data_IF_747158684100
#
_entry.id   IF_747158684100
#
_cell.length_a   1.000
_cell.length_b   1.000
_cell.length_c   1.000
_cell.angle_alpha   90.00
_cell.angle_beta   90.00
_cell.angle_gamma   90.00
#
_symmetry.space_group_name_H-M   'P 1'
#
loop_
_entity.id
_entity.type
_entity.pdbx_description
1 polymer ?
#
# COMPACT_ATOMS: atom_id res chain seq x y z
N UNK A 1 17.44 1.74 -41.16
CA UNK A 1 18.29 1.58 -39.59
C UNK A 1 17.30 2.96 -38.77
N UNK A 2 16.33 3.09 -38.12
CA UNK A 2 15.39 3.78 -37.10
C UNK A 2 16.51 4.85 -36.20
N UNK A 3 17.09 5.57 -36.58
CA UNK A 3 17.74 6.68 -36.16
C UNK A 3 17.09 7.18 -34.92
N UNK A 4 17.16 6.82 -34.16
CA UNK A 4 16.46 7.38 -32.42
C UNK A 4 16.55 8.67 -32.18
N UNK A 5 15.75 9.40 -32.55
CA UNK A 5 15.43 11.21 -32.37
C UNK A 5 15.92 11.76 -31.09
N UNK A 6 15.95 11.16 -29.72
CA UNK A 6 16.63 11.57 -28.80
C UNK A 6 17.77 11.99 -28.99
N UNK A 7 18.79 10.95 -29.29
CA UNK A 7 19.64 11.25 -29.50
C UNK A 7 20.67 12.62 -29.90
N UNK A 8 21.15 13.33 -29.82
CA UNK A 8 21.92 14.69 -30.30
C UNK A 8 23.61 14.95 -29.91
N UNK A 9 24.09 15.17 -30.89
CA UNK A 9 25.26 15.25 -31.23
C UNK A 9 25.75 16.92 -30.64
N UNK A 10 26.29 16.52 -29.27
CA UNK A 10 26.84 18.15 -28.93
C UNK A 10 28.28 18.49 -29.51
N UNK A 11 29.15 17.63 -29.51
CA UNK A 11 30.40 17.86 -30.14
C UNK A 11 30.42 16.80 -30.72
N UNK A 12 31.75 17.28 -32.61
CA UNK A 12 32.47 16.66 -33.15
C UNK A 12 33.62 17.34 -33.45
N UNK A 13 34.46 17.06 -33.09
CA UNK A 13 36.12 17.42 -33.22
C UNK A 13 36.92 15.76 -33.60
N UNK A 14 38.19 16.26 -34.05
CA UNK A 14 39.27 14.93 -34.12
C UNK A 14 39.33 14.01 -32.64
N UNK A 15 39.31 14.72 -31.65
CA UNK A 15 39.79 14.50 -30.34
C UNK A 15 38.50 14.18 -29.69
N UNK A 16 37.09 14.64 -29.63
CA UNK A 16 35.93 15.02 -28.78
C UNK A 16 34.66 14.09 -29.60
N UNK A 17 33.89 13.43 -29.05
CA UNK A 17 33.05 13.19 -29.95
C UNK A 17 31.83 12.63 -28.17
N UNK A 18 30.88 13.87 -28.30
CA UNK A 18 29.62 14.17 -27.23
C UNK A 18 28.45 13.59 -27.79
N UNK A 19 27.76 12.66 -27.31
CA UNK A 19 26.41 12.99 -27.69
C UNK A 19 25.38 12.96 -26.35
N UNK A 20 24.11 13.10 -26.04
CA UNK A 20 23.41 13.49 -25.55
C UNK A 20 21.86 12.66 -25.83
N UNK A 21 21.29 12.37 -24.73
CA UNK A 21 20.12 11.25 -24.44
C UNK A 21 18.62 11.92 -23.75
N UNK A 22 18.44 12.46 -24.39
CA UNK A 22 17.23 13.07 -23.63
C UNK A 22 16.21 12.31 -23.37
N UNK A 23 15.25 12.65 -22.25
CA UNK A 23 13.93 11.87 -22.09
C UNK A 23 14.25 10.14 -22.25
N UNK A 24 15.09 10.31 -21.47
CA UNK A 24 15.77 8.57 -20.82
C UNK A 24 14.67 8.05 -20.12
N UNK A 25 14.89 6.60 -20.18
CA UNK A 25 13.70 6.18 -20.14
C UNK A 25 14.64 4.54 -19.42
N UNK A 26 13.82 3.78 -18.50
CA UNK A 26 14.62 2.42 -17.86
C UNK A 26 15.03 1.78 -19.03
N UNK A 27 14.54 1.55 -20.67
CA UNK A 27 15.16 1.01 -21.57
C UNK A 27 16.77 1.31 -22.51
N UNK A 28 16.79 2.52 -21.90
CA UNK A 28 17.74 3.01 -21.94
C UNK A 28 19.39 2.27 -21.36
N UNK A 29 19.24 2.31 -20.35
CA UNK A 29 20.28 1.40 -19.54
C UNK A 29 20.77 -0.06 -20.20
N UNK A 30 22.16 0.04 -20.31
CA UNK A 30 22.87 -0.61 -20.56
C UNK A 30 24.51 0.07 -20.97
N UNK A 31 24.95 -0.95 -21.87
CA UNK A 31 26.72 -0.71 -22.02
C UNK A 31 26.84 0.40 -23.16
N UNK A 32 27.01 1.39 -23.18
CA UNK A 32 27.10 2.21 -24.06
C UNK A 32 28.70 2.34 -24.57
N UNK A 33 29.12 1.75 -26.15
CA UNK A 33 30.71 2.20 -26.83
C UNK A 33 30.46 3.03 -27.31
N UNK A 34 32.28 3.64 -27.29
CA UNK A 34 32.32 4.96 -27.81
C UNK A 34 33.44 4.14 -28.69
N UNK A 35 33.31 4.01 -30.00
CA UNK A 35 34.38 3.33 -31.14
C UNK A 35 35.37 4.74 -32.15
N UNK A 36 36.34 4.62 -31.81
CA UNK A 36 37.31 5.51 -32.69
C UNK A 36 38.39 4.91 -33.77
N UNK A 37 38.18 5.20 -35.17
CA UNK A 37 38.24 4.68 -35.96
C UNK A 37 39.70 5.34 -36.37
N UNK A 38 41.04 5.37 -36.07
CA UNK A 38 42.15 6.15 -36.69
C UNK A 38 43.08 4.97 -37.12
N UNK A 39 44.14 5.38 -37.26
CA UNK A 39 45.41 4.17 -37.94
C UNK A 39 45.24 2.95 -36.69
N UNK A 40 45.29 2.97 -35.41
CA UNK A 40 44.73 2.06 -34.60
C UNK A 40 43.58 2.10 -33.98
N UNK A 41 42.57 0.67 -34.33
CA UNK A 41 41.23 1.23 -33.68
C UNK A 41 41.45 0.82 -32.20
N UNK A 42 40.41 2.20 -31.48
CA UNK A 42 40.24 2.01 -30.18
C UNK A 42 38.69 2.00 -29.39
N UNK A 43 38.21 1.17 -28.50
CA UNK A 43 37.29 1.21 -28.14
C UNK A 43 37.22 1.39 -26.54
N UNK A 44 36.00 2.34 -26.28
CA UNK A 44 35.55 2.44 -24.37
C UNK A 44 34.13 1.86 -24.29
N UNK A 45 34.02 1.10 -23.53
CA UNK A 45 32.74 0.86 -22.67
C UNK A 45 32.35 1.79 -21.62
N UNK A 46 31.37 1.77 -21.47
CA UNK A 46 30.73 2.40 -20.06
C UNK A 46 29.28 1.67 -20.21
N UNK A 47 29.04 1.52 -18.21
CA UNK A 47 27.74 0.89 -18.10
C UNK A 47 27.36 2.04 -17.30
N UNK A 48 25.75 2.54 -17.95
CA UNK A 48 24.84 3.21 -17.62
C UNK A 48 23.91 2.55 -16.98
N UNK A 49 23.49 3.47 -16.35
CA UNK A 49 22.26 2.78 -14.97
C UNK A 49 21.84 4.03 -14.94
N UNK A 50 19.98 3.01 -15.04
CA UNK A 50 19.21 4.21 -15.08
C UNK A 50 18.21 4.47 -13.60
N UNK A 51 17.87 5.59 -12.41
CA UNK A 51 17.23 5.37 -11.72
C UNK A 51 15.85 5.62 -12.05
N UNK A 52 14.68 5.03 -11.46
CA UNK A 52 13.52 5.35 -11.65
C UNK A 52 12.54 5.88 -10.15
N UNK A 53 12.23 6.90 -10.16
CA UNK A 53 11.71 7.46 -8.45
C UNK A 53 10.22 6.36 -8.37
N UNK A 54 10.14 6.02 -7.30
CA UNK A 54 9.25 5.82 -6.89
C UNK A 54 7.96 7.00 -7.06
N UNK A 55 6.44 6.57 -6.96
CA UNK A 55 5.45 7.17 -7.00
C UNK A 55 5.32 7.21 -5.64
N UNK A 56 4.54 8.39 -5.16
CA UNK A 56 3.73 8.98 -3.53
C UNK A 56 3.35 7.64 -3.25
N UNK A 57 3.85 7.34 -1.76
CA UNK A 57 3.03 5.93 -1.27
C UNK A 57 1.48 6.28 -0.87
N UNK A 58 0.87 5.16 -1.12
CA UNK A 58 -0.46 4.78 -0.68
C UNK A 58 -0.47 4.04 0.79
N UNK A 59 -1.20 4.74 1.39
CA UNK A 59 -1.15 4.09 2.77
C UNK A 59 -2.60 3.58 2.86
N UNK A 60 -2.72 2.24 3.36
CA UNK A 60 -3.82 1.88 3.85
C UNK A 60 -3.90 0.90 4.80
N UNK A 61 -4.96 1.50 5.76
CA UNK A 61 -5.31 0.61 7.09
C UNK A 61 -6.25 -0.53 6.96
N UNK A 62 -6.05 -1.49 7.37
CA UNK A 62 -7.60 -2.23 8.11
C UNK A 62 -7.42 -3.12 9.02
N UNK A 63 -8.34 -2.93 10.28
CA UNK A 63 -8.68 -3.28 11.32
C UNK A 63 -8.58 -5.00 11.27
N UNK A 64 -7.52 -5.32 11.81
CA UNK A 64 -7.36 -7.03 12.56
C UNK A 64 -8.81 -7.63 13.50
N UNK A 65 -9.40 -8.69 13.05
CA UNK A 65 -10.48 -9.13 14.18
C UNK A 65 -10.21 -9.21 15.40
N UNK A 66 -10.75 -7.93 16.01
CA UNK A 66 -9.60 -7.86 17.62
C UNK A 66 -8.56 -7.79 17.51
N UNK A 67 -6.88 -7.51 16.87
CA UNK A 67 -5.94 -7.34 17.69
C UNK A 67 -5.58 -6.91 17.20
N UNK A 68 -5.79 -5.52 16.79
CA UNK A 68 -4.90 -4.61 16.30
C UNK A 68 -5.46 -3.70 14.97
N UNK A 69 -4.37 -3.40 14.36
CA UNK A 69 -4.60 -2.42 12.66
C UNK A 69 -3.29 -3.17 12.34
N UNK A 70 -3.45 -2.92 11.09
CA UNK A 70 -2.47 -3.04 9.78
C UNK A 70 -3.03 -2.37 9.28
N UNK A 71 -1.36 -1.96 8.96
CA UNK A 71 -0.79 -0.95 8.00
C UNK A 71 -0.37 -1.25 6.70
N UNK A 72 -0.68 -0.83 5.77
CA UNK A 72 -0.16 -1.38 4.55
C UNK A 72 0.70 -0.42 3.83
N UNK A 73 1.04 0.22 3.63
CA UNK A 73 1.99 1.27 2.21
C UNK A 73 2.48 0.54 1.21
N UNK A 74 1.99 1.25 -0.05
CA UNK A 74 2.21 1.07 -1.05
C UNK A 74 2.82 1.74 -2.23
N UNK A 75 4.21 1.16 -3.00
CA UNK A 75 4.73 2.30 -3.79
C UNK A 75 4.64 1.23 -5.39
N UNK A 76 4.85 2.07 -6.52
CA UNK A 76 5.46 1.75 -7.76
C UNK A 76 6.54 2.46 -8.28
N UNK A 77 7.02 1.69 -9.55
CA UNK A 77 7.87 2.26 -10.52
C UNK A 77 9.31 2.75 -10.37
N UNK A 78 9.22 2.03 -9.14
CA UNK A 78 10.62 2.51 -8.77
C UNK A 78 12.20 1.52 -9.29
N UNK A 79 13.29 2.51 -8.87
CA UNK A 79 14.64 1.39 -9.86
C UNK A 79 15.31 1.89 -9.34
N UNK A 80 16.61 1.36 -8.45
CA UNK A 80 15.74 0.24 -7.45
C UNK A 80 14.92 0.32 -6.49
N UNK A 81 14.61 -0.90 -6.06
CA UNK A 81 13.96 -1.28 -4.87
C UNK A 81 13.99 -0.17 -3.92
N UNK A 82 13.23 0.51 -3.38
CA UNK A 82 13.08 1.85 -2.23
C UNK A 82 13.18 0.67 -1.15
N UNK A 83 13.72 2.01 0.10
CA UNK A 83 13.52 1.64 1.18
C UNK A 83 12.34 2.03 2.06
N UNK A 84 11.39 1.46 2.57
CA UNK A 84 10.16 1.75 3.47
C UNK A 84 10.79 1.36 4.80
N UNK A 85 10.24 2.40 5.47
CA UNK A 85 10.40 2.45 7.07
C UNK A 85 9.32 2.94 7.72
N UNK A 86 8.80 3.09 8.97
CA UNK A 86 7.35 3.31 9.82
C UNK A 86 8.02 4.30 10.47
N UNK A 87 7.29 5.83 10.56
CA UNK A 87 7.62 6.48 11.83
C UNK A 87 6.48 6.80 12.53
N UNK A 88 6.64 6.00 13.80
CA UNK A 88 5.58 6.41 14.84
C UNK A 88 5.58 7.95 15.73
N UNK A 89 4.38 8.23 16.03
CA UNK A 89 4.61 10.05 17.02
C UNK A 89 5.42 10.16 18.04
N UNK A 90 5.77 8.23 18.49
CA UNK A 90 7.09 8.73 19.51
C UNK A 90 8.18 9.17 18.85
N UNK A 91 8.25 9.08 17.66
CA UNK A 91 9.74 9.50 17.18
C UNK A 91 10.92 7.86 16.59
N UNK A 92 9.80 7.07 16.90
CA UNK A 92 10.65 5.51 16.65
C UNK A 92 9.99 5.41 15.13
N UNK A 93 10.83 5.08 14.41
CA UNK A 93 11.33 4.66 12.80
C UNK A 93 11.76 3.31 13.35
N UNK A 94 10.53 2.40 12.55
CA UNK A 94 10.60 0.76 12.73
C UNK A 94 10.42 -0.05 11.20
N UNK A 95 10.97 -0.90 11.13
CA UNK A 95 11.29 -1.86 9.81
C UNK A 95 9.95 -2.52 9.64
N UNK A 96 9.86 -2.64 8.68
CA UNK A 96 8.11 -3.42 8.51
C UNK A 96 8.52 -4.37 7.46
N UNK A 97 7.20 -5.37 7.79
CA UNK A 97 7.48 -6.03 6.78
C UNK A 97 7.14 -5.48 5.22
N UNK A 98 8.67 -5.78 4.61
CA UNK A 98 8.56 -4.85 3.37
C UNK A 98 8.97 -6.15 2.43
N UNK A 99 7.81 -6.43 1.14
CA UNK A 99 7.84 -7.16 -0.08
C UNK A 99 8.41 -6.28 -1.51
N UNK A 100 8.82 -6.86 -2.37
CA UNK A 100 9.46 -6.29 -3.64
C UNK A 100 8.40 -7.26 -4.63
N UNK A 101 8.34 -6.76 -5.63
CA UNK A 101 7.52 -7.55 -6.76
C UNK A 101 8.18 -6.84 -8.49
N UNK A 102 8.27 -7.80 -8.88
CA UNK A 102 9.15 -6.70 -10.23
C UNK A 102 7.71 -6.55 -11.66
N UNK A 103 7.20 -5.48 -11.76
CA UNK A 103 5.90 -5.27 -12.52
C UNK A 103 6.89 -5.96 -13.78
N UNK A 104 5.26 -5.88 -14.41
CA UNK A 104 5.56 -6.34 -16.33
C UNK A 104 6.05 -6.39 -17.04
N UNK A 105 6.99 -5.09 -16.99
CA UNK A 105 8.01 -4.54 -17.48
C UNK A 105 9.55 -5.09 -17.46
N UNK A 106 9.52 -6.17 -16.17
CA UNK A 106 10.74 -6.39 -16.26
C UNK A 106 11.85 -5.55 -15.63
N UNK A 107 11.71 -4.33 -15.22
CA UNK A 107 12.67 -3.39 -15.16
C UNK A 107 12.67 -2.47 -14.34
N UNK A 108 11.19 -2.35 -13.41
CA UNK A 108 10.87 -1.56 -12.69
C UNK A 108 10.25 -2.13 -11.40
N UNK A 109 10.14 -1.99 -10.10
CA UNK A 109 9.75 -2.43 -9.20
C UNK A 109 8.82 -2.25 -8.51
N UNK A 110 7.35 -2.91 -8.00
CA UNK A 110 6.11 -2.26 -6.82
C UNK A 110 6.90 -2.36 -5.16
N UNK A 111 6.88 -2.28 -4.41
CA UNK A 111 7.09 -2.36 -3.29
C UNK A 111 5.96 -1.98 -2.21
N UNK A 112 5.54 -2.76 -1.81
CA UNK A 112 4.74 -2.73 -0.58
C UNK A 112 5.29 -3.24 1.17
N UNK A 113 4.92 -2.09 1.99
CA UNK A 113 5.62 -2.63 3.38
C UNK A 113 4.17 -2.95 4.45
N UNK A 114 4.39 -3.52 5.23
CA UNK A 114 3.41 -3.56 6.02
C UNK A 114 3.45 -3.30 7.52
N UNK A 115 3.15 -2.95 8.74
CA UNK A 115 3.16 -2.75 10.13
C UNK A 115 2.14 -3.14 10.76
N UNK A 116 1.98 -3.74 12.12
CA UNK A 116 0.79 -4.61 12.88
C UNK A 116 1.15 -3.61 14.40
N UNK A 117 0.13 -3.14 14.58
CA UNK A 117 0.13 -1.83 15.88
C UNK A 117 -0.71 -2.88 16.44
N UNK A 118 -0.67 -3.12 17.70
CA UNK A 118 -1.82 -4.01 18.50
C UNK A 118 -2.62 -2.56 19.62
N UNK A 119 -1.43 -1.66 19.96
CA UNK A 119 -1.72 -0.76 20.89
C UNK A 119 -1.40 0.62 19.90
N UNK A 120 -2.36 1.82 20.36
CA UNK A 120 -1.73 3.10 19.95
C UNK A 120 -3.01 4.20 20.95
N UNK A 121 -2.58 5.30 20.31
CA UNK A 121 -3.27 6.43 20.87
C UNK A 121 -4.04 6.64 19.99
N UNK A 122 -5.34 7.45 19.70
CA UNK A 122 -6.38 7.93 18.88
C UNK A 122 -6.06 8.56 18.52
N UNK A 123 -5.13 9.67 19.39
CA UNK A 123 -4.31 10.66 18.81
C UNK A 123 -2.79 11.13 17.90
N UNK A 124 -2.72 9.67 17.70
CA UNK A 124 -1.33 9.09 17.49
C UNK A 124 -1.81 8.85 15.95
N UNK A 125 -0.36 9.15 14.70
CA UNK A 125 -0.34 8.93 13.61
C UNK A 125 0.83 7.94 13.62
N UNK A 126 0.77 7.16 12.70
CA UNK A 126 1.76 6.20 11.74
C UNK A 126 1.93 6.89 10.36
N UNK A 127 3.19 7.11 10.07
CA UNK A 127 3.84 7.72 8.88
C UNK A 127 4.64 6.40 8.17
N UNK A 128 4.66 6.41 6.43
CA UNK A 128 5.38 5.46 5.91
C UNK A 128 5.80 6.61 5.45
N UNK A 129 7.62 6.40 5.20
CA UNK A 129 8.45 6.71 4.61
C UNK A 129 9.48 6.16 4.03
N UNK A 130 9.47 6.51 2.51
CA UNK A 130 10.20 6.19 1.63
C UNK A 130 11.56 6.94 1.09
N UNK A 131 12.18 6.08 1.01
CA UNK A 131 13.78 6.40 0.75
C UNK A 131 14.32 5.71 -0.58
N UNK A 132 15.05 6.72 -1.86
CA UNK A 132 15.42 6.29 -2.77
C UNK A 132 16.51 6.97 -4.02
N UNK A 133 17.42 6.60 -4.14
CA UNK A 133 18.53 7.39 -4.95
C UNK A 133 18.35 8.15 -5.83
N UNK A 134 17.51 7.84 -6.46
CA UNK A 134 16.40 9.50 -7.13
C UNK A 134 16.08 10.47 -7.18
N UNK A 135 15.66 10.48 -5.63
CA UNK A 135 15.22 11.44 -5.01
C UNK A 135 15.76 12.26 -4.13
N UNK A 136 17.65 12.12 -4.64
CA UNK A 136 18.78 12.88 -3.29
C UNK A 136 17.77 12.52 -2.33
N UNK A 137 18.26 13.65 -1.21
CA UNK A 137 17.84 14.11 -0.21
C UNK A 137 16.50 14.17 0.28
N UNK A 138 15.83 14.26 -0.70
CA UNK A 138 14.29 14.44 -0.43
C UNK A 138 14.04 12.66 0.25
N UNK A 139 12.49 12.69 0.49
CA UNK A 139 12.15 11.40 0.84
C UNK A 139 10.39 11.53 1.03
N UNK A 140 9.65 10.50 -0.04
CA UNK A 140 8.15 10.69 0.05
C UNK A 140 7.25 10.33 1.58
N UNK A 141 6.67 10.52 1.99
CA UNK A 141 6.09 10.31 3.11
C UNK A 141 4.67 10.21 2.71
N UNK A 142 3.86 9.13 3.43
CA UNK A 142 2.07 9.24 3.83
C UNK A 142 2.12 9.36 5.08
N UNK A 143 1.31 9.77 5.21
CA UNK A 143 1.02 9.70 7.29
C UNK A 143 -0.78 9.26 7.35
N UNK A 144 -1.08 8.78 8.42
CA UNK A 144 -2.21 8.37 8.68
C UNK A 144 -2.70 8.51 10.20
N UNK A 145 -3.62 9.43 10.83
CA UNK A 145 -3.78 10.02 11.96
C UNK A 145 -5.15 8.58 12.39
N UNK A 146 -4.64 7.89 13.46
CA UNK A 146 -5.81 6.89 13.83
C UNK A 146 -7.12 7.16 14.64
N UNK A 147 -7.38 8.50 14.37
CA UNK A 147 -8.72 9.37 14.58
C UNK A 147 -9.89 9.01 13.97
N UNK A 148 -8.98 8.89 12.53
CA UNK A 148 -10.00 8.24 11.11
C UNK A 148 -10.23 7.24 11.04
N UNK A 149 -10.16 6.10 12.11
CA UNK A 149 -10.02 4.49 12.03
C UNK A 149 -12.06 4.77 12.52
N UNK A 150 -12.65 4.01 11.75
CA UNK A 150 -14.19 3.91 12.03
C UNK A 150 -13.98 3.21 13.81
N UNK A 151 -14.97 3.73 14.24
CA UNK A 151 -15.52 3.37 15.71
C UNK A 151 -15.36 2.01 15.36
N UNK A 152 -15.43 1.00 16.37
CA UNK A 152 -16.07 -0.30 16.24
C UNK A 152 -18.10 -0.62 17.24
N UNK A 153 -17.88 1.18 17.35
CA UNK A 153 -19.01 1.30 18.31
C UNK A 153 -20.32 1.75 16.81
N UNK A 154 -20.90 0.56 16.17
CA UNK A 154 -21.65 1.02 15.01
C UNK A 154 -22.92 -0.27 14.82
N UNK A 155 -22.44 -1.43 15.34
CA UNK A 155 -23.41 -2.58 15.17
C UNK A 155 -24.30 -2.76 15.82
N UNK A 156 -24.82 -1.60 16.68
CA UNK A 156 -26.33 -1.89 17.97
C UNK A 156 -27.48 -2.97 16.31
N UNK A 157 -27.54 -4.51 16.77
CA UNK A 157 -28.75 -5.24 16.22
C UNK A 157 -29.54 -4.58 16.54
N UNK A 158 -30.88 -4.82 15.76
CA UNK A 158 -32.09 -4.18 16.42
C UNK A 158 -32.52 -5.19 17.43
N UNK A 159 -32.92 -4.59 18.71
CA UNK A 159 -33.34 -5.16 19.68
C UNK A 159 -34.86 -5.90 19.39
N UNK A 160 -35.08 -7.24 20.42
CA UNK A 160 -36.50 -7.51 19.78
C UNK A 160 -37.77 -6.27 20.34
N UNK A 161 -38.42 -7.11 19.17
CA UNK A 161 -39.80 -6.50 20.67
C UNK A 161 -40.24 -6.43 21.63
N UNK A 162 -40.43 -5.50 22.76
CA UNK A 162 -41.20 -6.06 23.68
C UNK A 162 -41.98 -6.16 23.41
N UNK A 163 -42.81 -7.64 24.19
CA UNK A 163 -44.33 -7.59 24.20
C UNK A 163 -45.66 -6.86 25.28
N UNK A 164 -46.03 -6.27 25.06
CA UNK A 164 -47.08 -5.41 25.75
C UNK A 164 -47.89 -6.52 26.40
N UNK A 165 -47.91 -6.59 28.27
CA UNK A 165 -48.77 -7.50 29.12
C UNK A 165 -50.00 -7.13 28.67
N UNK A 166 -50.79 -7.96 29.26
CA UNK A 166 -52.34 -8.15 28.93
C UNK A 166 -52.85 -8.05 30.33
N UNK A 167 -53.39 -6.78 30.87
CA UNK A 167 -53.96 -7.03 32.19
C UNK A 167 -55.14 -7.89 32.83
N UNK A 168 -55.13 -8.18 33.73
CA UNK A 168 -56.27 -9.53 34.88
C UNK A 168 -57.69 -9.17 34.88
N UNK A 169 -58.17 -9.51 34.90
CA UNK A 169 -59.84 -10.49 35.43
C UNK A 169 -60.71 -9.02 36.33
N UNK A 170 -61.71 -9.74 36.05
CA UNK A 170 -62.34 -10.29 37.43
C UNK A 170 -64.13 -10.92 36.64
N UNK A 171 -63.50 -12.39 38.13
CA UNK A 171 -65.03 -13.08 38.17
C UNK A 171 -66.47 -12.82 38.00
N UNK A 172 -67.37 -13.65 38.36
CA UNK A 172 -68.22 -14.49 38.54
C UNK A 172 -69.71 -14.91 38.01
N UNK A 173 -70.29 -16.21 38.90
CA UNK A 173 -70.25 -17.11 38.82
C UNK A 173 -71.19 -18.54 38.49
N UNK A 174 -71.37 -19.67 39.28
CA UNK A 174 -72.20 -20.12 38.63
C UNK A 174 -72.91 -21.24 37.72
N UNK A 175 -73.17 -23.00 37.91
CA UNK A 175 -74.07 -23.45 37.29
C UNK A 175 -73.42 -24.76 37.54
N UNK A 176 -74.23 -25.81 37.88
CA UNK A 176 -74.23 -26.91 38.73
C UNK A 176 -74.77 -28.12 38.15
N UNK A 177 -74.10 -29.63 38.03
CA UNK A 177 -74.00 -30.79 37.93
C UNK A 177 -75.05 -31.12 37.25
N UNK A 178 -75.62 -32.82 36.54
CA UNK A 178 -74.50 -33.92 37.22
C UNK A 178 -74.80 -34.75 35.89
N UNK A 179 -73.97 -35.89 35.97
CA UNK A 179 -73.60 -37.41 35.82
C UNK A 179 -74.53 -38.01 34.02
N UNK A 180 -73.45 -38.75 33.70
CA UNK A 180 -73.61 -40.51 33.55
C UNK A 180 -72.85 -41.07 32.77
N UNK A 181 -71.78 -42.16 33.37
CA UNK A 181 -71.69 -43.21 32.57
C UNK A 181 -72.56 -44.42 31.95
N UNK A 182 -73.03 -45.18 31.43
CA UNK A 182 -72.18 -46.54 31.81
C UNK A 182 -71.79 -46.77 30.71
N UNK A 183 -70.17 -48.09 30.67
CA UNK A 183 -70.43 -49.63 30.67
C UNK A 183 -69.77 -50.22 29.31
N UNK A 184 -68.65 -50.93 29.52
CA UNK A 184 -68.43 -51.79 28.54
C UNK A 184 -69.12 -53.50 27.98
N UNK A 185 -68.55 -54.26 27.37
CA UNK A 185 -67.45 -54.93 27.64
C UNK A 185 -66.20 -54.76 26.84
#
# INVERSE_FOLDING_TARGET
VLRDQRYKLLRYSKDELSIQLCNVTVQDEGIYSCFYYSRHFQSKRHSVQILAAPSHPVLEVSQDEGRGIKLSCYTQGSKPQPQISWLLDNGIELSGDTRHQLAADGKKWSTSSTLRILSYSPQATASCILQHPALGAQRLMASFPFQDLPSSEGAEGPSPPENPAVPSSPENPAGTSPSASPANP
#
